data_IF_419700304926
#
_entry.id   IF_419700304926
#
_cell.length_a   1.000
_cell.length_b   1.000
_cell.length_c   1.000
_cell.angle_alpha   90.00
_cell.angle_beta   90.00
_cell.angle_gamma   90.00
#
_symmetry.space_group_name_H-M   'P 1'
#
loop_
_entity.id
_entity.type
_entity.pdbx_description
1 polymer ?
#
# COMPACT_ATOMS: atom_id res chain seq x y z
N UNK A 1 10.83 14.45 -2.17
CA UNK A 1 9.82 14.79 -0.36
C UNK A 1 8.57 14.41 -0.37
N UNK A 2 7.86 13.77 -0.67
CA UNK A 2 6.69 13.46 0.12
C UNK A 2 6.66 12.00 0.89
N UNK A 3 7.87 11.19 0.02
CA UNK A 3 7.91 10.43 1.33
C UNK A 3 8.55 10.12 2.52
N UNK A 4 9.53 11.25 2.74
CA UNK A 4 10.25 11.67 3.31
C UNK A 4 9.32 11.50 5.07
N UNK A 5 7.97 12.53 5.07
CA UNK A 5 7.47 13.26 6.16
C UNK A 5 6.78 11.90 6.73
N UNK A 6 6.67 10.85 6.29
CA UNK A 6 5.73 9.18 6.53
C UNK A 6 6.96 8.65 7.12
N UNK A 7 8.29 8.30 6.41
CA UNK A 7 9.26 7.58 7.23
C UNK A 7 9.39 8.12 8.66
N UNK A 8 9.41 9.72 8.87
CA UNK A 8 10.04 9.95 9.73
C UNK A 8 9.04 9.61 10.63
N UNK A 9 7.58 10.13 10.68
CA UNK A 9 6.25 9.88 11.50
C UNK A 9 6.42 8.31 12.01
N UNK A 10 6.66 7.21 10.84
CA UNK A 10 6.98 6.13 11.09
C UNK A 10 7.73 5.67 11.80
N UNK A 11 8.88 5.78 11.97
CA UNK A 11 10.02 5.98 13.05
C UNK A 11 9.78 6.61 14.10
N UNK A 12 9.61 7.60 14.47
CA UNK A 12 8.80 8.04 15.56
C UNK A 12 8.25 7.01 16.34
N UNK A 13 6.42 7.18 15.45
CA UNK A 13 6.09 5.96 16.28
C UNK A 13 6.63 4.64 16.63
N UNK A 14 7.48 3.88 16.02
CA UNK A 14 8.04 3.05 16.38
C UNK A 14 8.63 3.19 17.28
N UNK A 15 9.79 4.36 17.41
CA UNK A 15 10.91 4.61 18.52
C UNK A 15 9.96 4.70 19.89
N UNK A 16 8.39 5.15 20.00
CA UNK A 16 7.61 5.33 21.41
C UNK A 16 7.43 3.81 21.64
N UNK A 17 7.02 2.79 20.53
CA UNK A 17 6.98 1.51 21.05
C UNK A 17 7.66 0.76 21.42
N UNK A 18 9.42 2.06 21.79
CA UNK A 18 10.45 0.43 22.05
C UNK A 18 11.25 0.12 20.80
N UNK A 19 11.08 0.94 19.27
CA UNK A 19 11.49 -0.15 18.41
C UNK A 19 11.74 1.16 17.43
N UNK A 20 13.63 1.64 17.94
CA UNK A 20 13.87 3.43 17.59
C UNK A 20 14.60 2.77 16.35
N UNK A 21 14.83 1.90 15.61
CA UNK A 21 15.56 1.57 14.44
C UNK A 21 14.65 1.00 13.50
N UNK A 22 13.34 1.38 13.14
CA UNK A 22 12.72 0.59 12.23
C UNK A 22 12.51 0.50 11.16
N UNK A 23 13.35 2.00 10.41
CA UNK A 23 13.34 2.00 9.30
C UNK A 23 14.56 1.01 8.63
N UNK A 24 15.82 0.73 9.38
CA UNK A 24 16.86 -0.16 8.82
C UNK A 24 16.90 -1.64 9.57
N UNK A 25 15.45 -1.86 10.43
CA UNK A 25 15.19 -3.56 10.64
C UNK A 25 14.22 -4.05 9.60
N UNK A 26 14.51 -5.46 8.93
CA UNK A 26 14.19 -6.07 8.28
C UNK A 26 12.83 -6.73 9.27
N UNK A 27 11.68 -5.73 8.56
CA UNK A 27 10.73 -6.06 8.94
C UNK A 27 9.71 -7.53 9.17
N UNK A 28 10.31 -8.35 8.38
CA UNK A 28 10.02 -9.79 8.52
C UNK A 28 10.88 -10.49 9.89
N UNK A 29 11.91 -10.03 10.31
CA UNK A 29 12.06 -10.03 11.70
C UNK A 29 11.30 -9.75 13.08
N UNK A 30 11.01 -8.78 12.79
CA UNK A 30 10.05 -8.35 13.99
C UNK A 30 8.96 -8.65 14.54
N UNK A 31 8.55 -9.46 15.76
CA UNK A 31 7.38 -10.39 15.76
C UNK A 31 5.69 -9.61 15.14
N UNK A 32 5.15 -9.74 14.19
CA UNK A 32 4.13 -9.58 13.87
C UNK A 32 2.88 -8.82 14.84
N UNK A 33 3.01 -8.86 15.87
CA UNK A 33 2.13 -8.00 17.07
C UNK A 33 2.86 -6.75 16.95
N UNK A 34 4.48 -6.72 17.28
CA UNK A 34 5.03 -5.38 16.92
C UNK A 34 5.13 -4.48 15.89
N UNK A 35 5.02 -5.61 14.74
CA UNK A 35 4.78 -4.48 13.01
C UNK A 35 3.53 -4.03 13.19
N UNK A 36 2.17 -4.61 13.96
CA UNK A 36 0.94 -4.32 13.36
C UNK A 36 0.60 -3.47 14.98
N UNK A 37 1.36 -3.04 15.83
CA UNK A 37 1.19 -1.86 16.70
C UNK A 37 1.93 -0.46 16.38
N UNK A 38 2.87 -0.49 15.54
CA UNK A 38 3.23 0.18 15.10
C UNK A 38 2.40 1.33 13.75
N UNK A 39 2.01 0.41 12.71
CA UNK A 39 0.86 0.37 11.99
C UNK A 39 -0.89 0.90 12.46
N UNK A 40 -0.86 0.49 13.45
CA UNK A 40 -2.13 0.75 14.29
C UNK A 40 -2.18 2.10 14.85
N UNK A 41 -0.64 2.35 15.88
CA UNK A 41 -0.79 3.50 16.12
C UNK A 41 -0.64 4.71 15.36
N UNK A 42 0.16 4.39 14.28
CA UNK A 42 0.35 5.24 13.25
C UNK A 42 -1.10 6.22 12.29
N UNK A 43 -2.19 4.71 12.44
CA UNK A 43 -3.51 5.22 12.16
C UNK A 43 -4.57 6.09 13.17
N UNK A 44 -3.85 5.27 14.33
CA UNK A 44 -4.38 6.53 15.44
C UNK A 44 -4.33 7.71 15.69
N UNK A 45 -2.51 8.21 15.30
CA UNK A 45 -2.44 9.41 15.58
C UNK A 45 -2.88 10.19 14.13
N UNK A 46 -2.72 9.84 13.03
CA UNK A 46 -3.47 10.40 12.24
C UNK A 46 -4.88 10.85 11.90
N UNK A 47 -5.43 10.06 13.09
CA UNK A 47 -7.27 10.17 13.24
C UNK A 47 -6.99 11.06 13.96
N UNK A 48 -6.37 11.43 15.32
CA UNK A 48 -6.72 12.02 16.04
C UNK A 48 -6.17 13.79 15.94
N UNK A 49 -5.11 13.88 14.90
CA UNK A 49 -5.23 14.66 14.28
C UNK A 49 -5.89 15.33 13.21
N UNK A 50 -6.33 14.01 12.06
CA UNK A 50 -7.50 14.70 11.55
C UNK A 50 -8.93 14.92 12.34
N UNK A 51 -9.06 14.83 13.78
CA UNK A 51 -9.99 14.94 14.43
C UNK A 51 -9.72 16.61 15.13
N UNK A 52 -8.41 16.67 15.39
CA UNK A 52 -8.01 17.90 16.22
C UNK A 52 -7.97 18.78 14.74
N UNK A 53 -7.67 19.08 13.76
CA UNK A 53 -7.63 19.93 12.16
C UNK A 53 -9.43 20.05 12.34
N UNK A 54 -10.39 19.06 11.97
CA UNK A 54 -11.94 19.35 12.25
C UNK A 54 -12.19 20.16 13.00
N UNK A 55 -11.81 19.91 14.35
CA UNK A 55 -12.07 20.54 15.41
C UNK A 55 -12.02 22.34 16.10
N UNK A 56 -10.59 22.32 15.08
CA UNK A 56 -9.89 23.71 15.56
C UNK A 56 -10.39 24.25 14.20
N UNK A 57 -10.66 23.81 12.88
CA UNK A 57 -10.62 24.49 11.40
C UNK A 57 -12.13 24.63 11.16
N UNK A 58 -13.10 24.36 12.12
CA UNK A 58 -14.33 24.54 11.79
C UNK A 58 -14.72 24.47 10.20
N UNK A 59 -14.85 22.88 9.50
CA UNK A 59 -14.36 22.94 8.21
C UNK A 59 -15.04 23.80 6.86
N UNK A 60 -14.68 24.61 6.52
CA UNK A 60 -15.02 25.66 5.50
C UNK A 60 -15.40 24.53 4.03
N UNK A 61 -16.93 24.24 4.13
CA UNK A 61 -17.02 23.24 2.41
C UNK A 61 -16.31 23.57 1.77
N UNK A 62 -15.71 24.92 1.28
CA UNK A 62 -15.35 25.13 0.15
C UNK A 62 -14.15 23.80 0.04
N UNK A 63 -13.54 23.93 0.41
CA UNK A 63 -12.25 22.52 0.89
C UNK A 63 -12.42 21.56 0.47
N UNK A 64 -13.36 20.89 0.68
CA UNK A 64 -14.03 19.91 0.58
C UNK A 64 -14.40 19.14 -0.80
N UNK A 65 -14.98 20.29 -1.80
CA UNK A 65 -15.27 20.22 -2.79
C UNK A 65 -14.42 20.25 -3.89
N UNK A 66 -13.47 20.48 -3.83
CA UNK A 66 -12.26 20.73 -4.69
C UNK A 66 -11.50 19.74 -5.41
N UNK A 67 -12.46 18.44 -5.30
CA UNK A 67 -11.55 17.48 -5.82
C UNK A 67 -12.81 16.63 -7.10
N UNK A 68 -13.27 17.78 -7.78
CA UNK A 68 -13.24 17.13 -9.05
C UNK A 68 -12.87 16.52 -10.18
N UNK A 69 -12.69 15.36 -9.60
CA UNK A 69 -11.65 14.35 -10.76
C UNK A 69 -12.21 14.88 -12.11
N UNK A 70 -11.20 15.41 -13.05
CA UNK A 70 -11.08 15.71 -14.35
C UNK A 70 -11.35 15.09 -15.49
N UNK A 71 -12.60 15.48 -16.31
CA UNK A 71 -12.84 13.84 -17.54
C UNK A 71 -11.90 13.64 -18.23
N UNK A 72 -10.66 14.50 -17.90
CA UNK A 72 -9.15 14.04 -18.81
C UNK A 72 -8.90 13.20 -17.99
N UNK A 73 -9.12 12.74 -17.09
CA UNK A 73 -7.86 11.71 -15.77
C UNK A 73 -9.08 10.43 -16.43
N UNK A 74 -10.32 10.81 -16.17
CA UNK A 74 -11.03 9.50 -17.03
C UNK A 74 -10.57 8.54 -18.03
N UNK A 75 -10.46 9.63 -19.16
CA UNK A 75 -10.03 9.14 -20.14
C UNK A 75 -8.46 8.78 -20.53
N UNK A 76 -7.29 9.12 -19.29
CA UNK A 76 -6.29 8.26 -19.27
C UNK A 76 -6.54 6.66 -18.65
N UNK A 77 -7.21 6.75 -17.71
CA UNK A 77 -7.53 5.12 -17.51
C UNK A 77 -8.07 4.36 -18.51
N UNK A 78 -8.90 4.72 -19.03
CA UNK A 78 -9.67 4.14 -20.70
C UNK A 78 -8.73 3.60 -21.24
N UNK A 79 -7.75 4.77 -21.53
CA UNK A 79 -6.64 3.89 -22.81
C UNK A 79 -5.66 2.95 -22.27
N UNK A 80 -5.51 2.95 -20.74
CA UNK A 80 -4.60 2.28 -20.19
C UNK A 80 -5.23 0.79 -20.63
N UNK A 81 -6.16 0.81 -20.73
CA UNK A 81 -7.03 -0.45 -20.52
C UNK A 81 -6.80 -0.96 -22.29
N UNK A 82 -7.07 -0.03 -23.20
CA UNK A 82 -7.03 -0.50 -24.61
C UNK A 82 -5.76 -1.10 -25.23
N UNK A 83 -4.59 -0.21 -23.67
CA UNK A 83 -3.06 -0.58 -24.66
C UNK A 83 -2.67 -1.68 -24.04
N UNK A 84 -3.48 -2.40 -22.77
CA UNK A 84 -3.03 -3.91 -22.42
C UNK A 84 -3.09 -4.73 -23.45
N UNK A 85 -1.90 -4.95 -23.82
CA UNK A 85 -1.34 -6.40 -25.07
C UNK A 85 -2.21 -7.19 -24.51
N UNK A 86 -2.97 -8.23 -25.24
CA UNK A 86 -2.93 -9.66 -25.07
C UNK A 86 -1.88 -10.11 -25.02
N UNK A 87 -2.34 -10.78 -23.44
CA UNK A 87 -1.03 -11.93 -22.69
C UNK A 87 -0.98 -12.67 -23.52
N UNK A 88 0.32 -13.32 -23.93
CA UNK A 88 0.37 -13.84 -24.78
C UNK A 88 -0.01 -15.48 -24.02
N UNK A 89 -0.48 -16.27 -24.53
CA UNK A 89 -1.10 -17.68 -23.50
C UNK A 89 0.03 -18.31 -23.64
N UNK A 90 0.28 -18.66 -22.01
CA UNK A 90 1.34 -19.45 -21.45
C UNK A 90 1.36 -20.85 -22.12
N UNK A 91 1.69 -21.19 -23.56
CA UNK A 91 1.87 -22.84 -24.05
C UNK A 91 2.16 -23.34 -23.20
N UNK A 92 1.16 -24.54 -22.85
CA UNK A 92 1.51 -25.10 -21.79
C UNK A 92 2.61 -26.40 -22.62
N UNK A 93 3.34 -27.04 -22.10
CA UNK A 93 4.60 -27.55 -22.48
C UNK A 93 3.19 -28.88 -22.20
N UNK A 94 3.88 -29.87 -23.49
CA UNK A 94 2.69 -31.16 -24.24
C UNK A 94 3.10 -31.84 -22.88
N UNK A 95 2.22 -32.66 -22.33
CA UNK A 95 2.24 -33.46 -21.07
C UNK A 95 2.98 -34.65 -21.47
N UNK A 96 4.33 -34.92 -21.46
CA UNK A 96 4.87 -36.36 -21.40
C UNK A 96 4.22 -37.48 -21.21
N UNK A 97 3.57 -38.14 -22.22
CA UNK A 97 2.53 -39.72 -21.87
C UNK A 97 3.75 -40.33 -21.01
N UNK A 98 3.71 -40.69 -19.52
CA UNK A 98 4.10 -41.71 -19.03
C UNK A 98 4.08 -42.69 -19.75
N UNK A 99 4.88 -43.43 -20.74
CA UNK A 99 4.67 -44.43 -21.34
C UNK A 99 5.32 -45.45 -20.17
N UNK A 100 4.03 -46.55 -19.55
CA UNK A 100 4.38 -47.35 -18.99
C UNK A 100 5.12 -48.59 -19.53
N UNK A 101 6.41 -48.54 -19.45
CA UNK A 101 7.30 -49.04 -19.76
C UNK A 101 8.22 -49.27 -18.88
N UNK A 102 9.16 -50.32 -17.94
CA UNK A 102 8.97 -51.21 -17.92
C UNK A 102 8.54 -51.74 -16.52
N UNK A 103 7.54 -52.97 -16.41
CA UNK A 103 7.51 -53.80 -15.69
C UNK A 103 8.54 -55.27 -16.22
N UNK A 104 9.41 -55.89 -16.01
CA UNK A 104 10.39 -56.59 -16.04
C UNK A 104 11.16 -57.01 -14.74
#
# INVERSE_FOLDING_TARGET
MKGQMWDQFKNETAAELGVPNYDGIDKGLLPSRVNGMVGGMMVRKMINLAEEVMANQGLNETMMNDHSVSYEDQNRVTQTLQQAQVIPAYQMPPQESFDQQQLH
#
